data_IF_990338785896
#
_entry.id   IF_990338785896
#
_cell.length_a   1.000
_cell.length_b   1.000
_cell.length_c   1.000
_cell.angle_alpha   90.00
_cell.angle_beta   90.00
_cell.angle_gamma   90.00
#
_symmetry.space_group_name_H-M   'P 1'
#
loop_
_entity.id
_entity.type
_entity.pdbx_description
1 polymer ?
#
# COMPACT_ATOMS: atom_id res chain seq x y z
N UNK A 1 16.57 -8.44 -13.16
CA UNK A 1 15.76 -7.30 -12.44
C UNK A 1 14.55 -7.97 -12.12
N UNK A 2 14.17 -6.81 -11.33
CA UNK A 2 12.84 -7.27 -10.65
C UNK A 2 11.84 -6.42 -11.82
N UNK A 3 10.77 -7.20 -12.08
CA UNK A 3 9.16 -6.97 -12.82
C UNK A 3 8.21 -6.51 -11.92
N UNK A 4 7.31 -5.51 -12.59
CA UNK A 4 6.08 -5.16 -12.05
C UNK A 4 5.04 -6.13 -12.99
N UNK A 5 3.88 -7.24 -12.18
CA UNK A 5 3.22 -8.16 -12.74
C UNK A 5 2.25 -7.14 -13.34
N UNK A 6 1.35 -6.15 -12.05
CA UNK A 6 0.08 -5.42 -12.40
C UNK A 6 -0.15 -4.69 -11.42
N UNK A 7 -1.19 -4.31 -11.33
CA UNK A 7 -1.75 -3.78 -9.92
C UNK A 7 -3.47 -4.17 -9.59
N UNK A 8 -3.56 -4.47 -7.98
CA UNK A 8 -4.64 -4.91 -7.75
C UNK A 8 -5.56 -3.73 -7.00
N UNK A 9 -6.20 -3.53 -7.06
CA UNK A 9 -6.89 -2.23 -6.05
C UNK A 9 -8.25 -2.92 -5.50
N UNK A 10 -8.43 -2.62 -4.14
CA UNK A 10 -9.46 -3.41 -3.83
C UNK A 10 -9.80 -2.25 -2.25
N UNK A 11 -10.85 -2.25 -1.40
CA UNK A 11 -11.69 -1.75 -0.26
C UNK A 11 -11.08 -1.92 0.53
N UNK A 12 -10.44 -1.50 2.16
CA UNK A 12 -10.02 -2.19 3.33
C UNK A 12 -11.41 -2.22 4.52
N UNK A 13 -12.38 -2.23 3.92
CA UNK A 13 -13.19 -1.99 5.20
C UNK A 13 -12.64 -3.01 6.28
N UNK A 14 -12.92 -2.67 7.81
CA UNK A 14 -12.91 -3.80 8.71
C UNK A 14 -13.59 -5.08 8.50
N UNK A 15 -14.97 -4.61 8.40
CA UNK A 15 -15.62 -5.67 8.24
C UNK A 15 -15.70 -6.73 7.14
N UNK A 16 -14.37 -6.84 6.51
CA UNK A 16 -14.38 -7.88 5.01
C UNK A 16 -13.23 -8.78 5.90
N UNK A 17 -12.17 -8.30 7.07
CA UNK A 17 -11.70 -8.79 8.07
C UNK A 17 -12.95 -9.64 8.69
N UNK A 18 -13.56 -8.55 9.60
CA UNK A 18 -14.40 -9.34 10.72
C UNK A 18 -15.99 -10.32 9.75
N UNK A 19 -15.50 -11.05 8.80
CA UNK A 19 -16.24 -11.96 8.27
C UNK A 19 -15.73 -12.66 7.40
N UNK A 20 -14.10 -12.93 7.72
CA UNK A 20 -12.84 -13.80 7.30
C UNK A 20 -12.85 -14.36 8.77
N UNK A 21 -13.00 -13.47 9.99
CA UNK A 21 -12.48 -14.20 10.87
C UNK A 21 -13.55 -15.08 11.81
N UNK A 22 -14.98 -14.64 11.20
CA UNK A 22 -16.20 -15.53 11.69
C UNK A 22 -16.95 -16.66 10.71
N UNK A 23 -15.75 -17.10 9.70
CA UNK A 23 -16.50 -18.00 8.25
C UNK A 23 -17.73 -17.53 7.78
N UNK A 24 -18.08 -15.84 7.37
CA UNK A 24 -18.94 -15.59 6.53
C UNK A 24 -19.38 -15.24 5.41
N UNK A 25 -17.91 -15.61 4.70
CA UNK A 25 -17.46 -15.40 3.21
C UNK A 25 -19.26 -16.35 2.50
N UNK A 26 -19.83 -16.93 2.88
CA UNK A 26 -21.13 -17.97 2.36
C UNK A 26 -22.26 -16.85 2.80
N UNK A 27 -22.40 -15.95 3.27
CA UNK A 27 -23.55 -15.27 3.80
C UNK A 27 -24.21 -14.67 2.98
N UNK A 28 -25.28 -14.19 2.81
CA UNK A 28 -25.69 -13.91 1.59
C UNK A 28 -25.47 -11.98 1.75
N UNK A 29 -25.30 -11.43 2.97
CA UNK A 29 -24.62 -10.16 3.17
C UNK A 29 -23.05 -10.26 2.26
N UNK A 30 -22.64 -10.93 2.65
CA UNK A 30 -20.91 -11.31 2.53
C UNK A 30 -20.54 -11.59 1.26
N UNK A 31 -21.37 -12.81 0.74
CA UNK A 31 -21.07 -13.44 -0.59
C UNK A 31 -20.88 -13.04 -1.63
N UNK A 32 -21.40 -11.74 -2.46
CA UNK A 32 -20.84 -10.37 -3.53
C UNK A 32 -19.58 -10.26 -3.44
N UNK A 33 -19.12 -9.69 -1.88
CA UNK A 33 -17.82 -8.86 -2.01
C UNK A 33 -16.74 -10.20 -1.99
N UNK A 34 -17.00 -11.54 -1.30
CA UNK A 34 -15.86 -12.91 -1.40
C UNK A 34 -15.92 -13.22 -3.19
N UNK A 35 -17.24 -13.23 -3.24
CA UNK A 35 -16.95 -13.50 -4.92
C UNK A 35 -16.22 -12.86 -6.01
N UNK A 36 -16.23 -11.54 -5.46
CA UNK A 36 -15.41 -10.14 -6.61
C UNK A 36 -13.89 -10.34 -6.15
N UNK A 37 -13.50 -10.88 -5.27
CA UNK A 37 -12.06 -11.42 -4.50
C UNK A 37 -11.69 -12.61 -5.36
N UNK A 38 -12.25 -13.11 -6.06
CA UNK A 38 -12.02 -14.72 -6.17
C UNK A 38 -11.35 -14.27 -7.51
N UNK A 39 -11.25 -13.49 -8.61
CA UNK A 39 -10.40 -13.22 -9.56
C UNK A 39 -9.17 -12.86 -9.38
N UNK A 40 -9.72 -12.21 -8.38
CA UNK A 40 -8.09 -11.21 -8.06
C UNK A 40 -7.07 -12.53 -7.15
N UNK A 41 -7.55 -13.54 -6.13
CA UNK A 41 -6.94 -14.92 -5.76
C UNK A 41 -6.19 -15.28 -6.62
N UNK A 42 -7.01 -15.53 -7.57
CA UNK A 42 -6.89 -16.55 -8.70
C UNK A 42 -5.19 -15.82 -9.64
N UNK A 43 -5.91 -14.53 -10.09
CA UNK A 43 -4.77 -13.72 -10.45
C UNK A 43 -3.07 -13.82 -9.70
N UNK A 44 -3.42 -13.60 -8.73
CA UNK A 44 -2.31 -14.09 -7.75
C UNK A 44 -1.69 -15.10 -7.75
N UNK A 45 -2.73 -16.26 -7.79
CA UNK A 45 -2.26 -17.84 -8.02
C UNK A 45 -1.70 -17.84 -9.42
N UNK A 46 -2.39 -17.47 -10.19
CA UNK A 46 -1.61 -17.63 -11.22
C UNK A 46 -0.10 -17.12 -11.67
N UNK A 47 0.01 -15.61 -11.03
CA UNK A 47 1.66 -14.67 -11.66
C UNK A 47 2.24 -14.79 -10.55
N UNK A 48 2.00 -15.69 -9.20
CA UNK A 48 2.60 -15.78 -8.44
C UNK A 48 4.05 -14.84 -8.01
N UNK A 49 3.45 -13.65 -7.56
CA UNK A 49 4.20 -12.79 -6.98
C UNK A 49 5.21 -12.66 -6.14
N UNK A 50 6.38 -13.08 -6.18
CA UNK A 50 7.68 -12.76 -4.61
C UNK A 50 7.24 -11.80 -3.72
N UNK A 51 6.64 -10.60 -3.72
CA UNK A 51 6.43 -9.91 -3.14
C UNK A 51 5.43 -8.87 -3.89
N UNK A 52 4.33 -7.91 -2.61
CA UNK A 52 3.54 -7.22 -2.83
C UNK A 52 3.82 -5.88 -2.24
N UNK A 53 3.83 -5.19 -3.19
CA UNK A 53 4.04 -3.38 -2.78
C UNK A 53 2.76 -3.26 -2.11
N UNK A 54 2.46 -3.23 -0.64
CA UNK A 54 0.90 -3.17 -0.20
C UNK A 54 0.63 -1.44 0.01
N UNK A 55 -0.27 -0.82 -0.42
CA UNK A 55 0.03 0.83 -0.40
C UNK A 55 -1.77 0.49 0.67
N UNK A 56 -1.48 1.28 2.26
CA UNK A 56 -2.54 1.58 2.35
C UNK A 56 -2.24 2.53 3.66
N UNK A 57 -3.22 3.20 4.02
CA UNK A 57 -2.94 4.10 5.37
C UNK A 57 -3.90 3.39 6.69
N UNK A 58 -2.94 3.87 7.71
CA UNK A 58 -3.39 3.19 9.04
C UNK A 58 -4.25 3.96 9.87
N UNK A 59 -5.05 3.48 10.76
CA UNK A 59 -6.36 3.81 11.20
C UNK A 59 -5.94 4.35 12.99
N UNK A 60 -4.67 5.36 12.96
CA UNK A 60 -4.39 5.72 14.51
C UNK A 60 -4.25 4.58 15.09
N UNK A 61 -4.04 3.23 14.95
CA UNK A 61 -2.90 2.40 15.38
C UNK A 61 -1.67 2.45 15.91
N UNK A 62 -1.26 2.12 14.84
CA UNK A 62 0.35 2.38 14.21
C UNK A 62 0.95 3.48 14.39
N UNK A 63 0.28 4.24 13.49
CA UNK A 63 0.85 5.90 13.72
C UNK A 63 -0.26 7.03 13.73
N UNK A 64 0.38 7.31 15.27
CA UNK A 64 -0.47 8.94 15.57
C UNK A 64 -0.21 10.14 15.13
N UNK A 65 -1.11 10.90 15.54
CA UNK A 65 -1.07 12.39 15.09
C UNK A 65 0.07 13.32 15.60
N UNK A 66 0.72 12.85 16.63
CA UNK A 66 1.88 13.61 17.05
C UNK A 66 3.09 13.09 15.93
N UNK A 67 2.82 12.28 15.32
CA UNK A 67 4.28 12.08 14.55
C UNK A 67 3.24 11.64 12.80
N UNK A 68 2.53 12.16 12.14
CA UNK A 68 1.55 11.55 11.09
C UNK A 68 2.50 12.24 9.82
N UNK A 69 3.57 10.83 9.53
CA UNK A 69 3.48 11.09 8.18
C UNK A 69 3.04 11.20 6.96
N UNK A 70 3.40 12.04 5.55
CA UNK A 70 2.83 11.68 4.62
C UNK A 70 2.85 10.15 4.25
N UNK A 71 4.33 9.85 3.47
CA UNK A 71 4.57 8.60 2.92
C UNK A 71 5.56 8.09 4.02
N UNK A 72 5.42 6.62 4.45
CA UNK A 72 6.10 5.74 5.01
C UNK A 72 5.54 3.89 4.55
N UNK A 73 7.51 3.98 4.90
CA UNK A 73 7.52 2.63 4.02
C UNK A 73 7.99 1.94 5.42
N UNK A 74 7.44 0.76 5.80
CA UNK A 74 8.26 -0.74 6.15
C UNK A 74 9.14 -1.34 5.55
N UNK A 75 10.31 -1.43 6.74
CA UNK A 75 11.65 -1.79 6.22
C UNK A 75 12.05 -2.92 6.90
N UNK A 76 10.85 -3.86 7.44
CA UNK A 76 11.07 -4.78 8.37
C UNK A 76 10.99 -5.81 7.45
N UNK A 77 11.89 -6.76 8.51
CA UNK A 77 11.66 -8.82 7.56
C UNK A 77 10.47 -9.19 8.15
N UNK A 78 9.40 -8.28 8.84
CA UNK A 78 7.83 -9.15 9.20
C UNK A 78 7.01 -7.77 9.74
N UNK A 79 5.75 -8.02 9.81
CA UNK A 79 4.86 -7.61 10.49
C UNK A 79 3.90 -8.06 10.75
N UNK A 80 3.51 -8.09 12.42
CA UNK A 80 2.62 -8.51 13.52
C UNK A 80 1.25 -8.02 12.80
N UNK A 81 0.06 -8.49 13.12
CA UNK A 81 -1.93 -7.66 13.34
C UNK A 81 -1.81 -7.00 14.69
N UNK A 82 -1.62 -5.55 14.50
CA UNK A 82 -2.58 -4.45 15.45
C UNK A 82 -3.86 -5.47 16.02
N UNK A 83 -3.82 -5.31 17.51
CA UNK A 83 -5.20 -4.82 18.35
C UNK A 83 -5.38 -3.55 18.07
N UNK A 84 -6.83 -3.57 17.37
CA UNK A 84 -7.76 -2.61 17.48
C UNK A 84 -8.78 -2.61 18.38
N UNK A 85 -8.56 -3.13 18.97
CA UNK A 85 -9.95 -3.78 20.39
C UNK A 85 -10.32 -4.77 20.13
N UNK A 86 -10.70 -5.60 21.44
CA UNK A 86 -11.06 -6.61 21.71
C UNK A 86 -9.56 -8.07 21.53
N UNK A 87 -8.57 -7.15 21.11
CA UNK A 87 -7.93 -8.62 20.71
C UNK A 87 -7.33 -8.58 19.21
N UNK A 88 -6.06 -8.86 18.71
CA UNK A 88 -5.43 -9.38 17.57
C UNK A 88 -6.13 -10.51 16.91
N UNK A 89 -6.34 -10.01 15.59
CA UNK A 89 -7.03 -11.08 14.54
C UNK A 89 -6.25 -11.76 15.19
N UNK A 90 -6.57 -13.79 14.45
CA UNK A 90 -6.04 -14.66 14.91
C UNK A 90 -5.06 -15.17 13.63
N UNK A 91 -4.12 -14.33 12.77
CA UNK A 91 -3.86 -14.16 11.74
C UNK A 91 -1.72 -14.59 11.97
N UNK A 92 -1.36 -15.10 11.41
CA UNK A 92 0.40 -14.98 11.15
C UNK A 92 1.11 -13.91 11.12
N UNK A 93 1.84 -13.41 11.52
CA UNK A 93 2.71 -12.44 11.00
C UNK A 93 3.14 -12.35 9.38
N UNK A 94 2.86 -11.40 8.99
CA UNK A 94 3.61 -11.45 7.13
C UNK A 94 4.94 -11.17 7.36
N UNK A 95 5.14 -11.59 6.20
CA UNK A 95 6.85 -11.68 5.98
C UNK A 95 6.89 -10.57 5.25
N UNK A 96 8.29 -9.50 5.41
CA UNK A 96 8.56 -8.26 4.51
C UNK A 96 9.34 -8.78 3.76
N UNK A 97 9.88 -7.82 2.95
CA UNK A 97 11.19 -8.27 2.03
C UNK A 97 12.42 -7.34 2.59
N UNK A 98 12.72 -7.18 3.30
CA UNK A 98 14.04 -6.08 3.84
C UNK A 98 14.85 -5.44 2.72
N UNK A 99 15.27 -6.30 1.91
CA UNK A 99 15.93 -6.00 0.74
C UNK A 99 15.74 -5.29 -0.32
N UNK A 100 14.55 -5.17 -0.65
CA UNK A 100 13.60 -4.64 -2.13
C UNK A 100 13.08 -3.75 -1.03
N UNK A 101 12.77 -3.48 0.08
CA UNK A 101 12.21 -2.25 1.09
C UNK A 101 13.66 -1.39 0.73
N UNK A 102 14.39 -1.50 1.01
CA UNK A 102 15.16 -0.89 1.45
C UNK A 102 15.90 -0.02 0.25
N UNK A 103 16.05 -1.19 -0.86
CA UNK A 103 15.75 -0.30 -2.43
C UNK A 103 15.36 0.60 -2.69
N UNK A 104 14.34 0.26 -2.68
CA UNK A 104 12.70 1.13 -3.07
C UNK A 104 12.86 2.48 -1.95
N UNK A 105 13.20 2.22 -0.96
CA UNK A 105 13.43 3.53 0.61
C UNK A 105 14.32 4.16 -0.35
N UNK A 106 15.95 4.34 -0.65
CA UNK A 106 16.86 4.71 -0.86
C UNK A 106 16.40 5.25 -2.51
N UNK A 107 16.04 4.95 -3.31
CA UNK A 107 15.43 4.83 -4.58
C UNK A 107 14.79 6.26 -4.55
N UNK A 108 13.25 5.68 -3.58
CA UNK A 108 12.53 7.42 -3.40
C UNK A 108 13.06 8.49 -3.28
N UNK A 109 13.89 8.08 -1.79
CA UNK A 109 15.11 9.41 -1.44
C UNK A 109 15.88 9.89 -1.99
N UNK A 110 16.21 9.22 -3.13
CA UNK A 110 17.51 10.05 -4.17
C UNK A 110 16.52 10.70 -4.95
N UNK A 111 14.74 10.35 -5.68
CA UNK A 111 13.88 11.29 -6.45
C UNK A 111 13.13 12.43 -5.68
N UNK A 112 13.64 12.69 -4.13
CA UNK A 112 13.38 13.58 -3.68
C UNK A 112 12.01 13.50 -3.11
N UNK A 113 11.59 12.42 -2.60
CA UNK A 113 10.69 11.85 -1.56
C UNK A 113 11.03 12.01 -0.44
N UNK A 114 10.26 12.83 0.38
CA UNK A 114 10.58 13.01 1.92
C UNK A 114 10.06 11.92 2.20
N UNK A 115 10.51 10.39 2.36
CA UNK A 115 10.21 9.34 3.34
C UNK A 115 10.61 8.92 4.43
N UNK A 116 9.71 8.78 5.42
CA UNK A 116 9.62 8.17 6.64
C UNK A 116 9.58 6.64 6.50
N UNK A 117 10.15 5.95 7.18
CA UNK A 117 10.90 4.96 7.77
C UNK A 117 10.13 4.04 8.79
N UNK A 118 9.40 3.15 8.69
CA UNK A 118 9.23 1.93 10.28
C UNK A 118 9.82 0.79 10.34
N UNK A 119 9.96 0.14 11.63
CA UNK A 119 9.80 -1.24 12.36
C UNK A 119 9.44 -1.33 13.29
N UNK A 120 9.06 -2.48 13.41
CA UNK A 120 8.30 -3.11 14.87
C UNK A 120 6.98 -2.25 15.29
N UNK A 121 6.15 -2.12 14.00
CA UNK A 121 5.05 -1.69 14.18
C UNK A 121 3.96 -2.66 13.73
N UNK A 122 3.12 -3.06 14.41
CA UNK A 122 1.48 -3.79 14.19
C UNK A 122 0.71 -3.12 13.44
N UNK A 123 0.29 -3.70 12.48
CA UNK A 123 -0.68 -2.97 11.49
C UNK A 123 -1.87 -3.17 11.52
N UNK A 124 -2.69 -2.12 11.04
CA UNK A 124 -4.10 -2.51 11.31
C UNK A 124 -5.23 -3.50 10.44
N UNK A 125 -6.24 -3.12 10.20
CA UNK A 125 -7.18 -3.40 9.42
C UNK A 125 -6.91 -2.66 7.45
N UNK A 126 -6.19 -1.34 7.52
CA UNK A 126 -6.18 -1.01 6.33
C UNK A 126 -4.77 -1.57 5.37
N UNK A 127 -4.54 -2.75 6.05
CA UNK A 127 -3.33 -3.77 5.58
C UNK A 127 -4.15 -5.00 5.37
N UNK A 128 -4.70 -5.44 7.01
CA UNK A 128 -4.94 -7.17 7.13
C UNK A 128 -6.22 -7.92 6.55
N UNK A 129 -6.79 -6.84 6.45
CA UNK A 129 -8.38 -6.86 6.09
C UNK A 129 -8.96 -7.38 4.95
N UNK A 130 -8.19 -6.62 3.88
CA UNK A 130 -8.49 -7.04 2.61
C UNK A 130 -7.05 -8.08 2.22
N UNK A 131 -6.15 -8.37 2.98
CA UNK A 131 -5.08 -9.49 2.60
C UNK A 131 -5.63 -10.44 2.90
N UNK A 132 -5.98 -10.84 4.18
CA UNK A 132 -6.62 -12.28 4.55
C UNK A 132 -7.96 -12.41 3.69
N UNK A 133 -8.36 -11.50 2.71
CA UNK A 133 -9.39 -12.39 1.60
C UNK A 133 -8.29 -12.07 0.39
N UNK A 134 -7.29 -11.79 -0.01
CA UNK A 134 -6.75 -11.75 -0.90
C UNK A 134 -5.70 -13.07 -1.10
N UNK A 135 -5.31 -13.29 -0.11
CA UNK A 135 -4.06 -14.60 -0.03
C UNK A 135 -4.76 -15.39 1.14
N UNK A 136 -4.25 -17.04 0.68
CA UNK A 136 -4.53 -17.70 1.38
C UNK A 136 -3.45 -17.81 2.66
N UNK A 137 -3.66 -18.06 3.83
CA UNK A 137 -2.70 -18.22 4.80
C UNK A 137 -3.05 -19.45 5.56
N UNK A 138 -2.38 -19.81 6.29
CA UNK A 138 -1.87 -21.06 7.37
C UNK A 138 -1.07 -20.48 8.43
N UNK A 139 -1.68 -20.89 9.79
CA UNK A 139 -0.86 -21.10 10.91
C UNK A 139 0.33 -21.57 11.12
N UNK A 140 0.65 -22.38 10.27
CA UNK A 140 1.88 -22.90 10.40
C UNK A 140 3.23 -22.26 9.39
N UNK A 141 2.52 -22.54 8.52
CA UNK A 141 3.30 -22.03 6.92
C UNK A 141 3.78 -20.59 6.53
N UNK A 142 2.47 -19.63 7.08
CA UNK A 142 1.96 -18.12 7.23
C UNK A 142 1.35 -18.04 5.83
N UNK A 143 2.09 -16.66 5.12
CA UNK A 143 1.58 -15.99 4.33
C UNK A 143 2.20 -16.39 3.30
N UNK A 144 1.73 -16.63 1.44
CA UNK A 144 2.70 -17.01 0.60
C UNK A 144 3.63 -16.21 -0.14
N UNK A 145 3.20 -14.90 -0.13
CA UNK A 145 4.11 -13.77 -0.58
C UNK A 145 4.57 -12.66 0.65
N UNK A 146 5.47 -12.46 0.37
CA UNK A 146 6.29 -11.16 1.00
C UNK A 146 5.28 -9.76 0.37
N UNK A 147 5.56 -8.98 1.81
CA UNK A 147 4.18 -7.65 1.71
C UNK A 147 5.34 -6.81 2.08
N UNK A 148 5.68 -5.72 1.23
CA UNK A 148 5.77 -4.31 1.23
C UNK A 148 5.18 -3.18 1.80
N UNK A 149 4.58 -2.91 3.26
CA UNK A 149 3.83 -1.82 3.58
C UNK A 149 4.26 -0.63 2.96
N UNK A 150 3.70 -0.16 2.30
CA UNK A 150 3.79 1.64 1.94
C UNK A 150 2.26 2.50 2.45
N UNK A 151 3.05 2.86 3.92
CA UNK A 151 1.73 3.46 4.68
C UNK A 151 1.41 5.20 3.89
N UNK A 152 0.45 5.45 3.53
CA UNK A 152 -0.24 6.84 2.91
C UNK A 152 -0.78 7.51 4.11
N UNK A 153 -0.56 8.75 4.42
CA UNK A 153 -1.22 9.77 5.56
C UNK A 153 -2.35 10.35 4.58
N UNK A 154 -3.35 10.03 4.79
CA UNK A 154 -4.82 10.04 4.22
C UNK A 154 -5.71 10.25 5.40
N UNK A 155 -5.55 10.03 6.50
CA UNK A 155 -6.34 9.94 7.38
C UNK A 155 -6.80 11.68 8.06
N UNK A 156 -5.86 12.39 8.20
CA UNK A 156 -5.81 13.32 8.47
C UNK A 156 -5.38 14.87 7.84
N UNK A 157 -5.70 15.50 7.66
CA UNK A 157 -5.16 17.14 7.00
C UNK A 157 -4.39 17.43 7.69
N UNK A 158 -3.50 18.29 6.51
CA UNK A 158 -3.31 17.98 5.15
C UNK A 158 -2.87 16.57 4.57
N UNK A 159 -3.61 16.31 3.60
CA UNK A 159 -3.12 14.94 3.24
C UNK A 159 -2.32 15.33 1.79
N UNK A 160 -1.86 14.34 1.22
CA UNK A 160 -0.62 14.51 -0.07
C UNK A 160 -1.63 14.41 -1.42
N UNK A 161 -1.45 15.57 -2.20
CA UNK A 161 -2.49 15.71 -3.48
C UNK A 161 -2.08 14.38 -4.62
N UNK A 162 -3.52 13.65 -5.13
CA UNK A 162 -3.27 13.23 -6.08
C UNK A 162 -2.51 12.92 -7.02
N UNK A 163 -2.01 14.15 -7.56
CA UNK A 163 -0.70 14.32 -8.37
C UNK A 163 0.62 14.24 -7.69
N UNK A 164 0.70 13.88 -6.24
CA UNK A 164 2.04 13.40 -5.32
C UNK A 164 1.67 12.32 -5.33
N UNK A 165 0.60 11.52 -5.00
CA UNK A 165 0.43 9.97 -4.95
C UNK A 165 1.03 9.37 -6.68
N UNK A 166 0.58 10.25 -7.61
CA UNK A 166 0.81 9.79 -8.77
C UNK A 166 1.95 9.56 -9.19
N UNK A 167 3.07 11.07 -8.82
CA UNK A 167 4.32 10.46 -9.33
C UNK A 167 5.21 10.06 -7.73
N UNK A 168 4.62 9.63 -7.15
CA UNK A 168 5.20 8.25 -5.68
C UNK A 168 5.29 7.21 -6.76
N UNK A 169 4.35 7.06 -7.77
CA UNK A 169 3.80 5.74 -8.14
C UNK A 169 4.76 5.69 -9.22
N UNK A 170 5.10 6.90 -10.28
CA UNK A 170 6.30 6.58 -11.17
C UNK A 170 7.26 6.98 -10.40
N UNK A 171 8.13 7.37 -9.34
CA UNK A 171 8.75 7.02 -8.57
C UNK A 171 9.21 5.39 -8.16
N UNK A 172 8.15 4.91 -8.17
CA UNK A 172 8.18 3.60 -7.12
C UNK A 172 8.15 2.61 -8.32
N UNK A 173 7.73 2.65 -9.38
CA UNK A 173 8.38 2.04 -10.64
C UNK A 173 9.51 1.99 -11.29
N UNK A 174 9.89 2.94 -11.02
CA UNK A 174 11.81 2.86 -11.33
C UNK A 174 12.47 2.22 -10.04
N UNK A 175 11.92 2.28 -8.77
CA UNK A 175 12.55 2.05 -7.95
C UNK A 175 12.48 0.42 -7.90
N UNK A 176 11.47 -0.01 -7.97
CA UNK A 176 11.20 -1.73 -8.22
C UNK A 176 11.81 -2.16 -9.52
N UNK A 177 11.85 -1.42 -10.66
CA UNK A 177 12.01 -2.08 -11.92
C UNK A 177 13.64 -1.88 -11.91
N UNK A 178 14.45 -1.28 -11.27
CA UNK A 178 15.74 -1.18 -11.28
C UNK A 178 16.51 -1.99 -9.90
N UNK A 179 16.03 -2.82 -9.27
CA UNK A 179 15.77 -3.60 -7.88
C UNK A 179 17.01 -4.87 -8.98
N UNK A 180 18.24 -5.44 -8.76
CA UNK A 180 19.46 -5.86 -9.32
C UNK A 180 18.81 -7.65 -9.46
N UNK A 181 17.84 -7.89 -8.22
CA UNK A 181 17.11 -9.30 -7.98
C UNK A 181 16.40 -9.33 -9.47
N UNK A 182 16.23 -11.01 -9.83
CA UNK A 182 14.77 -11.42 -11.01
C UNK A 182 14.08 -11.86 -10.29
N UNK A 183 13.20 -10.83 -9.44
CA UNK A 183 11.55 -10.86 -9.03
C UNK A 183 10.48 -10.36 -9.13
N UNK A 184 9.39 -11.24 -9.19
CA UNK A 184 8.10 -10.47 -9.83
C UNK A 184 7.34 -9.80 -8.44
N UNK A 185 6.98 -8.90 -8.71
CA UNK A 185 5.85 -7.72 -7.66
C UNK A 185 4.81 -7.34 -8.11
N UNK A 186 3.98 -7.82 -7.41
CA UNK A 186 2.52 -7.21 -7.81
C UNK A 186 2.21 -5.61 -6.98
N UNK A 187 1.88 -4.95 -7.40
CA UNK A 187 0.85 -3.95 -6.64
C UNK A 187 -0.61 -3.77 -5.78
N UNK A 188 -0.20 -3.58 -4.83
CA UNK A 188 -1.65 -3.32 -4.01
C UNK A 188 -1.83 -2.41 -3.33
N UNK A 189 -2.95 -1.66 -3.71
CA UNK A 189 -3.61 -0.70 -3.24
C UNK A 189 -4.85 -0.92 -2.87
N UNK A 190 -5.05 -0.37 -1.71
CA UNK A 190 -6.28 0.19 -0.94
C UNK A 190 -7.03 1.15 -0.30
N UNK A 191 -8.11 1.00 -0.39
CA UNK A 191 -8.73 2.20 0.25
C UNK A 191 -10.37 2.42 -0.26
N UNK A 192 -11.51 2.43 0.56
CA UNK A 192 -12.51 2.52 0.18
C UNK A 192 -12.88 3.76 -1.03
N UNK A 193 -14.12 3.53 -1.44
CA UNK A 193 -14.44 4.52 -2.45
C UNK A 193 -15.46 5.43 -1.61
N UNK A 194 -16.20 5.91 -2.60
CA UNK A 194 -17.01 6.60 -1.58
C UNK A 194 -17.43 6.45 -0.37
N UNK A 195 -17.53 7.17 0.78
CA UNK A 195 -17.73 7.13 2.06
C UNK A 195 -17.80 8.38 2.33
N UNK A 196 -18.60 8.72 3.93
CA UNK A 196 -18.40 9.29 5.00
C UNK A 196 -18.92 8.75 6.29
N UNK A 197 -18.49 8.78 7.50
CA UNK A 197 -18.56 8.00 8.47
C UNK A 197 -18.85 8.74 9.45
N UNK A 198 -18.24 10.34 9.33
CA UNK A 198 -18.65 11.32 10.41
C UNK A 198 -19.40 12.58 10.23
N UNK A 199 -19.54 13.35 10.64
CA UNK A 199 -20.27 14.84 10.32
C UNK A 199 -21.70 14.75 9.98
N UNK A 200 -21.70 16.10 8.80
CA UNK A 200 -23.40 15.74 8.44
C UNK A 200 -23.39 15.40 7.65
N UNK A 201 -22.52 14.84 6.51
CA UNK A 201 -22.93 14.13 5.79
C UNK A 201 -22.67 11.71 6.01
N UNK A 202 -22.44 11.95 6.97
CA UNK A 202 -22.58 10.33 7.77
C UNK A 202 -23.64 9.70 7.00
N UNK A 203 -22.66 8.53 6.41
CA UNK A 203 -23.62 7.61 5.33
C UNK A 203 -23.35 7.99 3.70
N UNK A 204 -22.94 9.38 3.56
CA UNK A 204 -22.46 9.47 2.26
C UNK A 204 -21.62 8.45 1.25
N UNK A 205 -23.02 8.57 0.21
CA UNK A 205 -22.17 7.35 -1.07
C UNK A 205 -22.49 8.00 -2.73
N UNK A 206 -21.90 7.90 -3.22
CA UNK A 206 -21.96 8.44 -4.66
C UNK A 206 -21.16 7.40 -5.51
N UNK A 207 -22.31 6.39 -5.87
CA UNK A 207 -21.94 5.22 -7.02
C UNK A 207 -21.55 5.98 -8.44
N UNK A 208 -22.09 7.03 -8.98
CA UNK A 208 -21.77 7.22 -10.28
C UNK A 208 -20.34 7.89 -10.42
N UNK A 209 -19.89 8.56 -9.14
CA UNK A 209 -18.49 9.06 -8.75
C UNK A 209 -17.59 7.92 -8.57
N UNK A 210 -17.94 6.96 -8.28
CA UNK A 210 -16.85 5.60 -7.80
C UNK A 210 -17.19 4.95 -9.12
N UNK A 211 -17.99 4.73 -9.89
CA UNK A 211 -17.76 4.56 -11.60
C UNK A 211 -17.09 5.46 -12.22
N UNK A 212 -17.31 6.85 -11.87
CA UNK A 212 -15.91 7.75 -12.91
C UNK A 212 -14.80 7.57 -12.62
N UNK A 213 -14.09 7.73 -11.49
CA UNK A 213 -13.46 7.50 -10.75
C UNK A 213 -12.59 6.01 -11.30
N UNK A 214 -12.91 5.16 -10.87
CA UNK A 214 -12.34 3.67 -11.75
C UNK A 214 -12.02 4.08 -13.34
N UNK A 215 -12.93 4.15 -13.94
CA UNK A 215 -13.29 4.53 -15.25
C UNK A 215 -11.65 5.38 -15.49
N UNK A 216 -11.51 6.76 -14.88
CA UNK A 216 -10.56 7.87 -15.29
C UNK A 216 -9.26 7.01 -15.04
N UNK A 217 -9.33 5.93 -13.90
CA UNK A 217 -8.08 5.66 -13.01
C UNK A 217 -7.80 4.64 -14.22
N UNK A 218 -8.24 3.56 -15.05
CA UNK A 218 -7.83 2.87 -15.80
C UNK A 218 -7.09 4.23 -17.12
N UNK A 219 -7.92 4.72 -17.75
CA UNK A 219 -8.21 5.23 -19.12
C UNK A 219 -7.51 6.22 -19.21
N UNK A 220 -7.52 7.55 -18.25
CA UNK A 220 -7.13 8.88 -18.18
C UNK A 220 -6.64 9.11 -16.61
N UNK A 221 -5.92 8.46 -16.19
CA UNK A 221 -5.02 9.03 -14.78
C UNK A 221 -4.88 10.18 -14.50
N UNK A 222 -4.36 11.26 -15.39
CA UNK A 222 -3.74 12.28 -15.55
C UNK A 222 -4.78 13.48 -14.91
N UNK A 223 -5.93 13.19 -15.69
CA UNK A 223 -7.26 13.97 -15.04
C UNK A 223 -7.20 13.91 -13.66
N UNK A 224 -7.73 13.24 -12.97
CA UNK A 224 -7.60 12.24 -11.64
C UNK A 224 -6.41 13.70 -10.74
N UNK A 225 -5.24 13.72 -11.15
CA UNK A 225 -4.19 14.37 -10.82
C UNK A 225 -4.20 16.17 -10.76
N UNK A 226 -5.59 16.30 -11.73
CA UNK A 226 -5.43 17.52 -11.85
C UNK A 226 -7.02 18.43 -10.89
N UNK A 227 -7.56 17.41 -10.51
CA UNK A 227 -8.94 17.42 -9.38
C UNK A 227 -7.93 17.93 -7.81
N UNK A 228 -8.65 18.60 -7.29
CA UNK A 228 -8.26 18.81 -5.56
C UNK A 228 -8.51 18.36 -4.85
N UNK A 229 -8.04 18.05 -3.51
CA UNK A 229 -8.34 17.49 -2.38
C UNK A 229 -10.01 17.56 -2.26
N UNK A 230 -10.75 18.85 -1.90
CA UNK A 230 -11.78 19.48 -1.75
C UNK A 230 -13.08 18.88 -2.88
N UNK A 231 -12.32 18.79 -3.99
CA UNK A 231 -13.17 17.97 -5.11
C UNK A 231 -13.75 16.62 -4.71
N UNK A 232 -12.37 16.01 -4.55
CA UNK A 232 -12.34 14.84 -3.83
C UNK A 232 -13.38 14.45 -2.69
N UNK A 233 -13.03 15.22 -1.58
CA UNK A 233 -14.07 15.14 -0.95
C UNK A 233 -15.50 15.59 -0.75
N UNK A 234 -16.03 16.56 -1.79
CA UNK A 234 -17.12 16.79 -2.68
C UNK A 234 -17.94 15.62 -3.21
N UNK A 235 -17.45 15.10 -3.60
CA UNK A 235 -17.72 13.51 -4.59
C UNK A 235 -18.01 12.67 -4.08
N UNK A 236 -16.58 11.79 -3.62
CA UNK A 236 -15.99 10.96 -2.83
C UNK A 236 -16.91 10.60 -1.21
N UNK A 237 -17.14 11.85 -0.23
CA UNK A 237 -16.85 12.02 0.89
C UNK A 237 -15.66 12.42 1.34
N UNK A 238 -15.52 12.85 3.04
CA UNK A 238 -14.30 12.92 3.23
C UNK A 238 -12.88 11.73 3.64
N UNK A 239 -13.77 10.73 3.81
CA UNK A 239 -12.85 9.86 4.24
C UNK A 239 -12.75 9.29 2.73
N UNK A 240 -13.47 9.28 1.65
CA UNK A 240 -13.31 8.49 0.69
C UNK A 240 -12.37 8.96 -0.12
N UNK A 241 -12.01 10.55 0.10
CA UNK A 241 -11.10 10.85 -0.10
C UNK A 241 -9.63 10.29 -0.19
N UNK A 242 -9.42 9.21 0.69
CA UNK A 242 -8.44 8.20 0.53
C UNK A 242 -8.69 7.32 -0.98
N UNK A 243 -8.90 7.46 -1.57
CA UNK A 243 -9.03 7.07 -2.78
C UNK A 243 -7.90 7.44 -3.65
N UNK A 244 -7.35 8.68 -3.56
CA UNK A 244 -6.07 9.09 -3.77
C UNK A 244 -4.64 7.84 -3.98
N UNK A 245 -4.92 6.76 -2.86
CA UNK A 245 -3.63 5.72 -2.58
C UNK A 245 -3.74 5.06 -4.12
N UNK A 246 -5.30 5.32 -4.60
CA UNK A 246 -5.04 3.97 -5.76
C UNK A 246 -4.37 4.53 -6.64
N UNK A 247 -4.19 6.09 -6.91
CA UNK A 247 -3.20 6.74 -8.06
C UNK A 247 -1.81 6.38 -7.42
N UNK A 248 -1.20 6.12 -6.72
CA UNK A 248 0.34 5.51 -6.38
C UNK A 248 0.38 3.83 -7.07
N UNK A 249 -0.65 3.10 -6.94
CA UNK A 249 -0.74 2.12 -7.55
C UNK A 249 -0.45 2.07 -9.22
N UNK A 250 -1.60 3.22 -10.03
CA UNK A 250 -1.75 3.64 -11.23
C UNK A 250 -0.46 4.15 -11.74
N UNK A 251 0.12 5.59 -10.66
CA UNK A 251 1.48 5.43 -11.35
C UNK A 251 2.85 5.01 -11.46
N UNK A 252 2.21 3.49 -10.53
CA UNK A 252 3.52 2.47 -10.76
C UNK A 252 3.51 1.37 -11.62
N UNK A 253 2.22 1.73 -12.30
CA UNK A 253 1.85 0.75 -13.50
C UNK A 253 2.27 1.39 -15.41
N UNK A 254 2.40 0.85 -16.23
CA UNK A 254 2.64 1.07 -17.38
C UNK A 254 1.77 2.44 -17.70
N UNK A 255 1.78 3.17 -19.12
CA UNK A 255 0.93 4.15 -19.58
C UNK A 255 -0.29 3.12 -19.84
N UNK A 256 -0.32 2.47 -20.56
CA UNK A 256 -1.48 1.69 -21.23
C UNK A 256 -0.99 0.12 -20.31
N UNK A 257 -2.15 0.06 -19.66
CA UNK A 257 -2.41 -1.02 -18.80
C UNK A 257 -3.99 -1.83 -19.62
N UNK A 258 -4.16 -3.14 -19.11
CA UNK A 258 -4.91 -4.17 -19.61
C UNK A 258 -6.27 -4.77 -18.33
N UNK A 259 -7.32 -3.87 -17.74
CA UNK A 259 -8.33 -4.31 -17.45
C UNK A 259 -8.54 -5.32 -17.26
N UNK A 260 -8.44 -6.73 -16.41
CA UNK A 260 -8.73 -7.30 -16.72
C UNK A 260 -9.89 -8.14 -15.64
N UNK A 261 -10.18 -7.46 -14.65
CA UNK A 261 -11.54 -7.49 -13.53
C UNK A 261 -12.09 -6.31 -13.44
N UNK A 262 -12.95 -5.70 -12.91
CA UNK A 262 -13.74 -5.13 -12.50
C UNK A 262 -14.95 -5.31 -11.44
N UNK A 263 -15.26 -5.09 -10.53
CA UNK A 263 -16.47 -5.43 -9.67
C UNK A 263 -16.42 -4.10 -8.67
N UNK A 264 -18.01 -3.80 -8.15
CA UNK A 264 -18.37 -2.92 -7.27
C UNK A 264 -19.72 -3.42 -6.54
N UNK A 265 -19.45 -3.19 -5.58
CA UNK A 265 -20.64 -3.50 -4.53
C UNK A 265 -21.09 -2.40 -3.44
N UNK A 266 -22.15 -2.02 -3.04
CA UNK A 266 -22.33 -1.07 -1.92
C UNK A 266 -23.27 -1.87 -1.05
N UNK A 267 -22.58 -2.50 -0.12
CA UNK A 267 -24.03 -3.48 1.40
C UNK A 267 -23.63 -2.09 2.01
N UNK A 268 -23.38 -1.25 2.53
CA UNK A 268 -23.59 -0.59 3.72
C UNK A 268 -23.04 1.72 3.72
N UNK A 269 -22.00 1.55 4.42
CA UNK A 269 -21.80 2.64 4.13
C UNK A 269 -20.52 3.32 3.01
N UNK A 270 -19.69 1.76 2.92
CA UNK A 270 -18.74 2.32 1.98
C UNK A 270 -18.90 1.96 0.81
N UNK A 271 -18.50 2.26 -0.24
CA UNK A 271 -18.35 1.64 -2.12
C UNK A 271 -17.07 0.68 -1.74
N UNK A 272 -17.52 -1.04 -1.89
CA UNK A 272 -16.54 -1.77 -2.51
C UNK A 272 -16.06 -2.31 -3.44
N UNK A 273 -15.19 -1.53 -4.70
CA UNK A 273 -14.25 -1.90 -5.46
C UNK A 273 -13.18 -3.22 -5.52
N UNK A 274 -13.11 -4.25 -6.58
CA UNK A 274 -12.02 -5.07 -6.68
C UNK A 274 -11.91 -4.56 -8.32
N UNK A 275 -10.72 -3.96 -8.73
CA UNK A 275 -9.61 -3.85 -9.62
C UNK A 275 -8.58 -4.73 -10.21
N UNK A 276 -7.96 -5.29 -11.09
CA UNK A 276 -6.85 -5.70 -11.46
C UNK A 276 -6.63 -4.98 -12.79
N UNK A 277 -5.13 -4.64 -13.02
CA UNK A 277 -4.59 -3.96 -13.70
C UNK A 277 -3.35 -4.75 -14.18
N UNK A 278 -3.75 -5.57 -15.52
CA UNK A 278 -1.62 -5.89 -15.79
C UNK A 278 -1.02 -4.80 -16.49
N UNK A 279 -0.11 -5.12 -16.04
CA UNK A 279 1.21 -4.29 -16.59
C UNK A 279 1.70 -4.57 -17.96
N UNK A 280 1.43 -3.67 -19.45
CA UNK A 280 1.85 -4.37 -20.41
C UNK A 280 3.12 -3.79 -21.10
N UNK A 281 3.53 -3.22 -20.04
CA UNK A 281 4.93 -2.84 -20.42
C UNK A 281 6.17 -2.74 -19.58
N UNK A 282 7.10 -3.29 -19.33
CA UNK A 282 8.16 -2.57 -18.50
C UNK A 282 8.66 -1.19 -19.14
N UNK A 283 9.50 -0.75 -18.30
CA UNK A 283 10.32 0.16 -18.69
C UNK A 283 11.20 0.65 -19.77
N UNK A 284 11.01 1.15 -20.74
CA UNK A 284 12.11 1.17 -21.96
C UNK A 284 13.60 1.06 -21.64
N UNK A 285 14.24 0.18 -21.87
CA UNK A 285 15.23 -0.93 -21.32
C UNK A 285 16.65 0.38 -20.85
N UNK A 286 17.55 -1.01 -20.10
CA UNK A 286 18.75 -0.62 -19.93
C UNK A 286 19.08 1.22 -19.52
N UNK A 287 18.76 2.09 -20.70
CA UNK A 287 19.45 3.51 -20.50
C UNK A 287 18.65 4.47 -19.23
N UNK A 288 17.09 4.11 -19.28
CA UNK A 288 16.59 4.78 -17.77
C UNK A 288 16.54 4.47 -16.86
N UNK A 289 16.92 2.77 -16.58
CA UNK A 289 16.94 2.57 -15.35
C UNK A 289 18.50 2.65 -14.68
N UNK A 290 19.84 2.33 -16.20
CA UNK A 290 20.89 2.66 -15.81
C UNK A 290 21.23 3.96 -15.22
N UNK A 291 20.86 5.06 -15.82
CA UNK A 291 20.40 6.40 -15.49
C UNK A 291 20.00 6.50 -14.35
N UNK A 292 18.48 6.26 -13.85
CA UNK A 292 18.31 5.78 -12.48
C UNK A 292 19.30 5.46 -11.19
N UNK A 293 19.82 4.36 -11.56
CA UNK A 293 20.93 3.97 -11.11
C UNK A 293 22.23 4.81 -10.79
N UNK A 294 22.28 5.30 -11.53
CA UNK A 294 23.52 6.19 -12.21
C UNK A 294 23.61 7.05 -10.81
N UNK A 295 21.95 8.01 -10.87
CA UNK A 295 21.48 9.48 -10.17
C UNK A 295 21.42 8.83 -8.40
N UNK A 296 20.98 7.64 -8.27
CA UNK A 296 20.80 7.32 -7.01
C UNK A 296 22.49 6.68 -6.80
N UNK A 297 23.26 6.70 -7.14
CA UNK A 297 24.57 6.20 -6.78
C UNK A 297 25.17 7.71 -6.74
N UNK A 298 24.64 8.71 -7.47
CA UNK A 298 25.27 10.03 -6.93
C UNK A 298 24.89 10.70 -5.74
N UNK A 299 23.41 10.53 -5.30
CA UNK A 299 22.85 10.96 -4.58
C UNK A 299 23.09 10.11 -3.24
N UNK A 300 23.53 9.31 -3.01
CA UNK A 300 24.09 8.30 -2.16
C UNK A 300 25.44 8.22 -2.02
N UNK A 301 26.20 8.86 -2.80
CA UNK A 301 27.68 8.70 -2.67
C UNK A 301 28.05 9.01 -1.57
N UNK A 302 29.27 8.24 -0.41
CA UNK A 302 29.93 8.38 0.33
C UNK A 302 29.11 8.11 1.64
N UNK A 303 27.53 8.24 1.67
CA UNK A 303 27.04 8.21 2.71
C UNK A 303 27.37 6.99 3.56
N UNK A 304 27.43 5.89 2.97
CA UNK A 304 27.83 4.76 3.90
C UNK A 304 29.25 4.74 4.38
N UNK A 305 30.18 6.12 4.39
CA UNK A 305 31.69 6.01 4.70
C UNK A 305 31.86 7.21 5.82
N UNK A 306 30.14 7.99 6.15
CA UNK A 306 30.05 8.96 6.93
C UNK A 306 30.44 8.54 8.48
N UNK A 307 30.65 8.75 9.46
CA UNK A 307 30.66 8.48 10.66
C UNK A 307 29.53 8.34 11.18
N UNK A 308 28.54 8.15 11.61
CA UNK A 308 27.46 7.95 12.36
C UNK A 308 26.16 7.70 11.34
N UNK A 309 26.62 7.25 9.94
CA UNK A 309 25.66 6.89 8.80
C UNK A 309 25.15 5.83 9.28
N UNK A 310 24.20 5.14 9.57
CA UNK A 310 23.70 3.66 9.27
C UNK A 310 23.02 3.81 8.22
N UNK A 311 22.95 2.39 7.88
CA UNK A 311 22.39 1.86 6.55
C UNK A 311 20.97 1.36 7.59
N UNK A 312 19.78 1.64 6.69
CA UNK A 312 18.55 0.41 7.63
C UNK A 312 18.76 -0.50 7.97
N UNK A 313 19.67 -0.88 8.84
CA UNK A 313 19.53 -2.51 8.98
C UNK A 313 18.56 -2.56 10.58
N UNK A 314 17.85 -3.79 10.80
CA UNK A 314 17.03 -4.23 12.29
C UNK A 314 18.19 -4.52 13.05
N UNK A 315 19.04 -4.95 12.70
CA UNK A 315 20.21 -4.92 13.88
C UNK A 315 20.73 -3.56 14.59
N UNK A 316 20.71 -2.89 14.12
CA UNK A 316 21.05 -1.15 14.35
C UNK A 316 20.42 -0.91 15.09
N UNK A 317 18.87 -0.66 14.62
CA UNK A 317 17.87 0.02 15.59
C UNK A 317 17.85 -1.08 17.11
N UNK A 318 17.67 -2.22 17.09
CA UNK A 318 17.84 -3.15 18.02
C UNK A 318 18.87 -2.62 19.36
N UNK A 319 20.27 -2.24 18.35
CA UNK A 319 20.80 -1.77 19.21
C UNK A 319 21.14 -0.68 19.80
N UNK A 320 19.91 0.54 19.26
CA UNK A 320 19.90 1.71 19.23
C UNK A 320 19.04 2.01 20.60
N UNK A 321 17.79 0.89 20.70
CA UNK A 321 16.83 0.53 21.83
C UNK A 321 17.11 0.19 23.06
N UNK A 322 18.58 -0.55 22.96
CA UNK A 322 19.71 -1.63 23.57
C UNK A 322 20.14 -0.62 24.57
N UNK A 323 20.68 0.24 23.82
CA UNK A 323 21.57 1.35 24.72
C UNK A 323 20.77 2.31 25.03
N UNK A 324 19.44 2.93 24.88
CA UNK A 324 18.50 3.51 25.26
C UNK A 324 17.92 3.48 26.63
N UNK A 325 17.45 1.71 26.37
CA UNK A 325 17.09 1.03 28.06
C UNK A 325 18.15 1.25 28.79
N UNK A 326 19.44 0.65 28.18
CA UNK A 326 20.51 0.90 29.40
C UNK A 326 21.15 2.15 29.79
N UNK A 327 20.76 3.66 29.11
CA UNK A 327 20.81 4.75 29.50
C UNK A 327 19.57 5.27 30.52
N UNK A 328 18.70 5.29 30.05
CA UNK A 328 17.20 4.98 31.45
C UNK A 328 17.27 4.30 32.37
N UNK A 329 18.47 3.16 32.80
CA UNK A 329 18.56 2.43 33.92
C UNK A 329 19.53 3.43 34.71
N UNK A 330 20.57 4.24 34.16
CA UNK A 330 21.67 5.19 34.84
C UNK A 330 20.82 6.25 34.71
N UNK A 331 20.11 6.90 34.53
CA UNK A 331 19.41 8.07 35.54
C UNK A 331 18.23 7.17 36.19
#
# INVERSE_FOLDING_TARGET
MANILGGIAVSHTPTIGFAVDHHKQQDPAWAPIFQSFEPLQRWLEEKKPDALVYIFNDHVTAFFFDHYSTFTLGIDSQYDVADEGGGPRCLPPVQGNAALSRHIGASLMADEFDMSFFMDKKLDHGLFSPLSALLPWDEAQGWPTAVIPLQIGVLQFPVPSARRCYKLGQALRRAIESFPEDINVAIVATGGLSHQVHGERCGFNNPDWDAQFVDMLVNDPEKLTEMTLGEYAELGGMEGSEVIMWLVMRGALSANVTETWRDYYLPSMTGIATLILENNARLPPVDTLTRHRQHMAQQLAGVEKLPGTYPFTHERSLNGLRLNRFLHRLI
#
